data_IF_086335109551
#
_entry.id   IF_086335109551
#
_cell.length_a   1.000
_cell.length_b   1.000
_cell.length_c   1.000
_cell.angle_alpha   90.00
_cell.angle_beta   90.00
_cell.angle_gamma   90.00
#
_symmetry.space_group_name_H-M   'P 1'
#
loop_
_entity.id
_entity.type
_entity.pdbx_description
1 polymer ?
#
# COMPACT_ATOMS: atom_id res chain seq x y z
N UNK A 1 3.80 -1.91 17.01
CA UNK A 1 2.61 -2.67 15.91
C UNK A 1 3.42 -3.77 15.38
N UNK A 2 3.24 -4.28 14.28
CA UNK A 2 3.83 -5.10 12.95
C UNK A 2 3.22 -5.63 11.90
N UNK A 3 4.45 -5.48 11.04
CA UNK A 3 3.99 -6.02 9.44
C UNK A 3 4.33 -7.15 9.28
N UNK A 4 3.28 -7.85 8.15
CA UNK A 4 4.23 -8.90 7.34
C UNK A 4 4.58 -8.34 6.13
N UNK A 5 5.84 -8.72 5.30
CA UNK A 5 6.47 -8.13 3.96
C UNK A 5 6.96 -9.09 3.23
N UNK A 6 6.43 -8.80 2.23
CA UNK A 6 7.02 -9.43 1.04
C UNK A 6 8.92 -9.73 1.48
N UNK A 7 10.12 -10.87 0.93
CA UNK A 7 11.22 -10.45 0.99
C UNK A 7 12.18 -10.19 0.11
N UNK A 8 11.20 -10.23 -1.05
CA UNK A 8 10.98 -9.77 -2.65
C UNK A 8 10.30 -8.28 -3.01
N UNK A 9 11.00 -7.29 -2.42
CA UNK A 9 10.86 -5.69 -3.18
C UNK A 9 11.33 -4.80 -3.06
N UNK A 10 11.15 -3.51 -3.40
CA UNK A 10 12.74 -3.01 -3.86
C UNK A 10 13.14 -2.37 -2.50
N UNK A 11 14.31 -2.04 -2.79
CA UNK A 11 15.59 -2.19 -1.07
C UNK A 11 15.39 -1.18 -0.94
N UNK A 12 14.92 -0.22 -1.10
CA UNK A 12 14.10 0.88 -0.38
C UNK A 12 12.94 0.42 0.50
N UNK A 13 12.08 -0.13 0.05
CA UNK A 13 11.08 -0.52 1.09
C UNK A 13 11.54 -1.42 2.38
N UNK A 14 12.50 -2.33 1.47
CA UNK A 14 13.28 -3.11 2.84
C UNK A 14 13.68 -2.28 4.09
N UNK A 15 14.92 -1.41 3.44
CA UNK A 15 15.29 -0.23 4.66
C UNK A 15 14.54 0.51 5.30
N UNK A 16 13.30 0.53 4.72
CA UNK A 16 12.45 1.75 5.38
C UNK A 16 11.92 0.48 6.19
N UNK A 17 11.81 -0.59 6.20
CA UNK A 17 10.46 -1.55 6.92
C UNK A 17 11.68 -1.71 8.28
N UNK A 18 12.63 -2.92 8.15
CA UNK A 18 13.96 -3.49 8.71
C UNK A 18 14.44 -1.82 9.53
N UNK A 19 14.87 -0.87 8.94
CA UNK A 19 15.32 0.12 9.41
C UNK A 19 14.95 1.17 10.36
N UNK A 20 13.99 1.60 9.50
CA UNK A 20 13.53 3.45 9.82
C UNK A 20 12.50 2.75 10.44
N UNK A 21 11.39 2.16 10.31
CA UNK A 21 10.10 2.24 10.65
C UNK A 21 10.52 1.10 12.48
N UNK A 22 11.43 0.17 12.33
CA UNK A 22 11.84 -0.42 13.32
C UNK A 22 11.90 0.68 14.82
N UNK A 23 12.46 1.80 14.82
CA UNK A 23 12.78 3.08 15.38
C UNK A 23 11.72 3.43 15.75
N UNK A 24 10.68 3.41 15.26
CA UNK A 24 9.20 3.93 15.17
C UNK A 24 8.45 2.85 16.52
N UNK A 25 8.81 1.26 16.58
CA UNK A 25 8.21 0.68 17.20
C UNK A 25 7.78 -0.43 16.25
N UNK A 26 8.07 -0.38 15.14
CA UNK A 26 7.05 -1.21 14.36
C UNK A 26 8.20 -2.08 13.68
N UNK A 27 8.02 -3.38 14.12
CA UNK A 27 8.58 -4.32 13.58
C UNK A 27 8.09 -4.93 12.44
N UNK A 28 9.35 -5.84 11.39
CA UNK A 28 8.22 -6.32 10.18
C UNK A 28 9.32 -7.70 10.31
N UNK A 29 8.50 -8.55 9.68
CA UNK A 29 8.30 -10.37 9.37
C UNK A 29 8.55 -10.22 8.18
N UNK A 30 9.99 -10.53 7.44
CA UNK A 30 9.89 -10.45 5.97
C UNK A 30 9.59 -12.34 5.46
N UNK A 31 8.89 -12.35 4.28
CA UNK A 31 8.25 -13.78 3.93
C UNK A 31 8.15 -13.76 2.69
N UNK A 32 8.65 -15.00 2.03
CA UNK A 32 8.62 -14.90 0.52
C UNK A 32 6.93 -14.88 0.11
N UNK A 33 7.25 -13.96 -1.23
CA UNK A 33 6.01 -13.63 -1.53
C UNK A 33 4.79 -14.93 -1.98
N UNK A 34 5.88 -15.76 -2.44
CA UNK A 34 4.95 -17.40 -2.86
C UNK A 34 4.40 -18.28 -1.97
N UNK A 35 5.20 -17.83 -0.65
CA UNK A 35 4.56 -18.55 0.80
C UNK A 35 3.06 -18.53 1.43
N UNK A 36 2.13 -18.37 0.93
CA UNK A 36 1.43 -17.93 1.69
C UNK A 36 1.32 -18.76 3.01
N UNK A 37 1.36 -19.81 3.44
CA UNK A 37 1.29 -20.23 4.90
C UNK A 37 2.54 -20.08 5.34
N UNK A 38 3.63 -19.40 4.83
CA UNK A 38 4.49 -18.68 5.70
C UNK A 38 4.16 -17.02 5.96
N UNK A 39 3.56 -16.51 5.09
CA UNK A 39 2.70 -15.35 5.35
C UNK A 39 1.28 -15.42 6.53
N UNK A 40 0.56 -16.35 6.48
CA UNK A 40 -0.38 -16.86 7.46
C UNK A 40 -0.15 -16.87 8.73
N UNK A 41 1.30 -17.66 8.84
CA UNK A 41 1.91 -18.14 9.79
C UNK A 41 2.09 -17.15 10.76
N UNK A 42 3.09 -16.11 9.88
CA UNK A 42 3.58 -14.55 10.88
C UNK A 42 3.20 -13.82 11.41
N UNK A 43 1.53 -13.69 10.82
CA UNK A 43 0.55 -12.59 11.73
C UNK A 43 0.68 -13.06 12.51
N UNK A 44 0.81 -11.83 13.53
CA UNK A 44 0.59 -11.67 14.92
C UNK A 44 -0.98 -11.14 15.41
N UNK A 45 -0.96 -11.22 16.70
CA UNK A 45 -2.25 -10.18 17.18
C UNK A 45 -1.63 -8.56 17.09
N UNK A 46 -0.40 -8.16 16.67
CA UNK A 46 -0.76 -6.95 16.71
C UNK A 46 -0.11 -6.67 15.17
N UNK A 47 -0.50 -7.44 14.17
CA UNK A 47 -0.01 -6.77 13.00
C UNK A 47 -1.04 -6.21 12.05
N UNK A 48 -0.57 -4.78 11.53
CA UNK A 48 -1.37 -4.25 10.71
C UNK A 48 -2.13 -4.28 9.77
N UNK A 49 -0.73 -4.96 8.92
CA UNK A 49 -1.36 -5.24 7.14
C UNK A 49 -0.05 -6.61 6.87
N UNK A 50 -0.57 -6.55 5.84
CA UNK A 50 0.71 -7.81 5.02
C UNK A 50 1.08 -6.51 3.40
N UNK A 51 2.28 -6.60 3.64
CA UNK A 51 2.87 -5.60 2.41
C UNK A 51 3.49 -6.50 1.33
N UNK A 52 3.20 -6.19 0.29
CA UNK A 52 3.91 -6.76 -1.02
C UNK A 52 3.90 -6.18 -2.15
N UNK A 53 4.71 -7.04 -3.07
CA UNK A 53 4.79 -6.21 -4.58
C UNK A 53 3.93 -7.47 -5.79
N UNK A 54 2.86 -6.92 -6.01
CA UNK A 54 2.70 -8.21 -7.50
C UNK A 54 4.05 -8.96 -8.16
N UNK A 55 4.73 -8.26 -8.75
CA UNK A 55 5.33 -8.72 -9.43
C UNK A 55 7.32 -8.52 -8.10
N UNK A 56 7.92 -9.27 -7.99
CA UNK A 56 8.95 -8.76 -6.47
C UNK A 56 9.92 -8.36 -7.48
N UNK A 57 11.16 -7.29 -6.63
CA UNK A 57 11.94 -6.96 -7.09
C UNK A 57 13.38 -7.21 -5.88
N UNK A 58 14.32 -8.14 -6.59
CA UNK A 58 14.82 -7.75 -8.12
C UNK A 58 14.52 -9.29 -8.80
N UNK A 59 14.04 -10.64 -7.40
CA UNK A 59 13.83 -11.52 -7.96
C UNK A 59 12.57 -12.13 -8.70
N UNK A 60 11.88 -10.82 -9.53
CA UNK A 60 10.95 -11.22 -10.02
C UNK A 60 9.77 -12.69 -9.82
N UNK A 61 9.74 -12.88 -8.71
CA UNK A 61 8.48 -13.79 -7.98
C UNK A 61 6.97 -13.09 -8.20
N UNK A 62 6.37 -13.54 -8.16
CA UNK A 62 5.16 -13.12 -8.52
C UNK A 62 3.86 -13.47 -7.29
N UNK A 63 3.48 -13.04 -6.76
CA UNK A 63 2.25 -12.99 -5.79
C UNK A 63 1.27 -13.50 -6.07
N UNK A 64 0.65 -14.90 -5.23
CA UNK A 64 -0.38 -14.59 -5.39
C UNK A 64 -1.31 -13.68 -4.69
N UNK A 65 -2.05 -13.03 -5.75
CA UNK A 65 -3.06 -11.47 -4.63
C UNK A 65 -4.06 -12.25 -3.71
N UNK A 66 -4.81 -13.08 -4.69
CA UNK A 66 -5.97 -13.12 -4.35
C UNK A 66 -5.76 -14.49 -3.14
N UNK A 67 -5.10 -15.44 -2.84
CA UNK A 67 -4.69 -16.14 -2.41
C UNK A 67 -4.03 -15.30 -0.54
N UNK A 68 -3.44 -14.56 -0.35
CA UNK A 68 -3.02 -13.71 0.14
C UNK A 68 -3.95 -12.56 1.26
N UNK A 69 -4.52 -12.28 0.22
CA UNK A 69 -5.93 -11.64 0.14
C UNK A 69 -7.03 -12.07 1.10
N UNK A 70 -7.31 -13.45 0.58
CA UNK A 70 -8.04 -14.30 1.80
C UNK A 70 -7.27 -14.39 3.21
N UNK A 71 -6.13 -14.95 3.51
CA UNK A 71 -5.47 -14.78 4.72
C UNK A 71 -5.56 -13.54 5.17
N UNK A 72 -5.09 -12.56 4.77
CA UNK A 72 -5.52 -11.47 5.54
C UNK A 72 -6.75 -10.91 5.74
N UNK A 73 -8.25 -11.16 5.07
CA UNK A 73 -9.53 -11.37 5.43
C UNK A 73 -9.96 -12.02 6.46
N UNK A 74 -9.41 -12.98 6.61
CA UNK A 74 -9.44 -13.71 8.14
C UNK A 74 -9.05 -13.47 9.32
N UNK A 75 -7.75 -12.67 8.78
CA UNK A 75 -7.07 -12.24 10.19
C UNK A 75 -7.33 -10.38 10.43
N UNK A 76 -8.52 -10.16 9.46
CA UNK A 76 -8.58 -8.82 9.71
C UNK A 76 -8.22 -8.06 9.63
N UNK A 77 -7.23 -8.07 8.87
CA UNK A 77 -6.07 -6.62 8.26
C UNK A 77 -5.99 -6.84 7.00
N UNK A 78 -5.78 -5.26 6.74
CA UNK A 78 -5.70 -4.95 5.08
C UNK A 78 -4.19 -5.53 4.97
N UNK A 79 -4.84 -5.96 2.94
CA UNK A 79 -3.48 -6.05 1.99
C UNK A 79 -3.12 -5.15 1.47
N UNK A 80 -1.87 -4.64 1.52
CA UNK A 80 -1.70 -3.71 1.04
C UNK A 80 -0.53 -4.04 -0.27
N UNK A 81 -0.78 -3.62 -1.62
CA UNK A 81 0.32 -4.18 -2.84
C UNK A 81 1.43 -3.19 -3.68
N UNK A 82 2.31 -2.98 -3.68
CA UNK A 82 2.81 -2.07 -4.47
C UNK A 82 2.71 -2.63 -5.77
N UNK A 83 1.88 -1.78 -6.91
CA UNK A 83 1.41 -2.07 -8.43
C UNK A 83 2.52 -1.60 -9.45
N UNK A 84 3.79 -1.13 -8.51
CA UNK A 84 4.54 -0.28 -10.07
C UNK A 84 5.52 -0.95 -10.98
N UNK A 85 5.42 -2.45 -10.80
CA UNK A 85 5.50 -3.01 -12.17
C UNK A 85 4.77 -3.96 -12.57
N UNK A 86 3.62 -4.34 -12.50
CA UNK A 86 2.67 -4.75 -13.13
C UNK A 86 1.55 -3.48 -14.01
N UNK A 87 1.56 -1.96 -13.49
CA UNK A 87 0.51 -1.39 -13.31
C UNK A 87 -0.67 -1.51 -13.40
N UNK A 88 -1.98 -0.36 -13.52
CA UNK A 88 -2.87 -0.57 -13.89
C UNK A 88 -3.53 -1.45 -14.63
N UNK A 89 -2.45 -1.44 -15.91
CA UNK A 89 -2.53 -2.23 -17.60
C UNK A 89 -2.70 -3.30 -17.37
N UNK A 90 -1.59 -3.86 -16.88
CA UNK A 90 -1.30 -5.74 -16.96
C UNK A 90 -2.32 -6.18 -15.14
N UNK A 91 -2.63 -5.86 -14.08
CA UNK A 91 -3.17 -6.37 -13.33
C UNK A 91 -3.71 -5.30 -12.35
N UNK A 92 -4.63 -5.68 -11.87
CA UNK A 92 -5.63 -4.54 -10.59
C UNK A 92 -5.31 -5.12 -9.50
N UNK A 93 -4.86 -5.25 -8.59
CA UNK A 93 -4.89 -6.14 -7.33
C UNK A 93 -5.93 -5.72 -6.99
N UNK A 94 -6.93 -4.74 -6.70
CA UNK A 94 -8.20 -4.08 -6.03
C UNK A 94 -9.17 -5.16 -6.30
N UNK A 95 -8.86 -5.62 -7.67
CA UNK A 95 -9.95 -6.36 -8.37
C UNK A 95 -9.89 -8.02 -7.96
N UNK A 96 -8.82 -7.98 -7.09
CA UNK A 96 -8.22 -9.16 -6.88
C UNK A 96 -7.77 -9.44 -4.95
N UNK A 97 -8.80 -8.38 -4.39
CA UNK A 97 -8.98 -8.49 -2.91
C UNK A 97 -7.77 -8.21 -2.12
N UNK A 98 -6.66 -7.17 -2.64
CA UNK A 98 -5.97 -5.90 -2.15
C UNK A 98 -6.65 -4.68 -1.41
N UNK A 99 -6.82 -3.97 -0.24
CA UNK A 99 -7.20 -2.93 0.16
C UNK A 99 -6.63 -1.41 -0.51
N UNK A 100 -5.42 -1.68 -0.38
CA UNK A 100 -4.73 -0.82 -0.94
C UNK A 100 -3.79 -0.76 -1.79
N UNK A 101 -3.47 -0.35 -2.93
CA UNK A 101 -2.42 0.22 -4.00
C UNK A 101 -1.62 0.78 -3.89
N UNK A 102 -0.36 0.66 -4.17
CA UNK A 102 0.68 1.83 -4.14
C UNK A 102 1.29 1.78 -5.19
N UNK A 103 1.22 3.13 -6.23
CA UNK A 103 1.86 3.43 -7.24
C UNK A 103 2.96 4.43 -7.04
N UNK A 104 4.56 3.95 -7.57
CA UNK A 104 5.63 4.18 -8.27
C UNK A 104 5.16 5.03 -9.52
N UNK A 105 4.85 6.00 -9.69
CA UNK A 105 4.40 6.98 -11.14
C UNK A 105 5.54 7.62 -11.78
N UNK A 106 6.70 7.07 -10.67
CA UNK A 106 8.00 8.20 -11.67
C UNK A 106 8.61 6.68 -12.49
N UNK A 107 7.57 5.24 -12.17
CA UNK A 107 8.45 3.97 -12.90
C UNK A 107 7.22 3.87 -14.13
N UNK A 108 6.71 2.89 -14.72
CA UNK A 108 6.16 2.59 -16.07
C UNK A 108 5.37 3.56 -16.40
N UNK A 109 4.27 4.07 -15.23
CA UNK A 109 3.05 5.00 -14.85
C UNK A 109 3.43 6.18 -16.23
N UNK A 110 4.89 6.93 -15.35
CA UNK A 110 5.53 8.21 -16.16
C UNK A 110 6.09 7.70 -17.01
N UNK A 111 7.00 6.59 -17.01
CA UNK A 111 7.31 6.29 -18.32
C UNK A 111 8.78 6.84 -18.95
N UNK A 112 8.97 7.65 -18.78
CA UNK A 112 10.05 8.90 -19.18
C UNK A 112 11.60 9.48 -18.21
N UNK A 113 11.77 9.22 -17.11
CA UNK A 113 12.33 9.23 -15.93
C UNK A 113 12.33 11.17 -15.74
N UNK A 114 11.18 11.25 -16.24
CA UNK A 114 11.48 13.20 -16.05
C UNK A 114 10.75 13.59 -14.85
N UNK A 115 9.84 12.73 -14.02
CA UNK A 115 9.57 13.27 -13.18
C UNK A 115 9.24 12.03 -12.00
N UNK A 116 9.85 12.53 -10.57
CA UNK A 116 8.88 11.71 -9.47
C UNK A 116 7.66 12.05 -8.82
N UNK A 117 7.08 11.22 -8.60
CA UNK A 117 5.92 10.95 -7.94
C UNK A 117 5.19 9.71 -7.33
N UNK A 118 4.16 9.54 -6.85
CA UNK A 118 3.85 8.62 -6.50
C UNK A 118 2.06 8.58 -6.00
N UNK A 119 1.26 7.83 -6.00
CA UNK A 119 0.00 7.27 -5.87
C UNK A 119 -0.42 6.48 -4.62
N UNK A 120 -1.18 6.59 -3.84
CA UNK A 120 -1.89 5.88 -2.93
C UNK A 120 -3.42 5.72 -3.48
N UNK A 121 -3.50 4.38 -3.75
CA UNK A 121 -4.78 4.15 -3.86
C UNK A 121 -5.87 3.51 -2.99
N UNK A 122 -6.93 4.23 -1.90
CA UNK A 122 -7.28 3.20 -1.76
C UNK A 122 -8.79 2.41 -2.00
N UNK A 123 -9.12 1.09 -1.90
CA UNK A 123 -10.07 0.24 -2.66
C UNK A 123 -11.71 0.61 -1.95
N UNK A 124 -11.73 0.98 -0.65
CA UNK A 124 -12.55 1.61 -0.20
C UNK A 124 -13.22 0.05 0.44
N UNK A 125 -12.67 -1.03 0.48
CA UNK A 125 -13.17 -2.54 0.52
C UNK A 125 -13.06 -3.07 1.88
N UNK A 126 -12.51 -2.57 2.42
CA UNK A 126 -11.85 -2.74 4.16
C UNK A 126 -13.05 -2.07 5.27
N UNK A 127 -13.38 -2.34 6.13
CA UNK A 127 -13.97 -2.65 7.52
C UNK A 127 -12.63 -2.27 8.18
N UNK A 128 -12.15 -0.90 8.53
CA UNK A 128 -11.78 -0.13 9.73
C UNK A 128 -12.13 -0.37 11.24
N UNK A 129 -13.81 -0.60 11.22
CA UNK A 129 -14.24 -0.67 12.38
C UNK A 129 -14.17 -2.41 12.85
N UNK A 130 -14.05 -3.23 11.75
CA UNK A 130 -14.37 -4.68 12.41
C UNK A 130 -13.88 -5.56 13.43
N UNK A 131 -12.69 -4.63 13.72
CA UNK A 131 -11.86 -5.13 15.17
C UNK A 131 -10.63 -3.72 15.57
N UNK A 132 -10.51 -3.89 16.74
CA UNK A 132 -9.47 -2.92 17.69
C UNK A 132 -8.32 -2.87 16.89
N UNK A 133 -8.01 -3.04 15.68
CA UNK A 133 -6.44 -3.06 15.53
C UNK A 133 -6.50 -1.67 14.82
N UNK A 134 -7.58 -0.61 14.83
CA UNK A 134 -6.84 0.59 14.10
C UNK A 134 -8.07 1.82 14.35
N UNK A 135 -7.13 1.83 15.90
CA UNK A 135 -7.74 3.14 16.47
C UNK A 135 -7.54 4.27 16.26
N UNK A 136 -6.53 4.83 15.35
CA UNK A 136 -6.50 5.88 14.97
C UNK A 136 -6.95 6.42 14.08
N UNK A 137 -8.41 5.62 12.91
CA UNK A 137 -9.18 5.38 12.37
C UNK A 137 -10.85 5.43 13.03
N UNK A 138 -10.76 4.76 14.21
CA UNK A 138 -11.78 4.61 14.68
C UNK A 138 -12.46 4.73 16.49
N UNK A 139 -11.61 5.94 16.76
CA UNK A 139 -11.51 6.80 18.16
C UNK A 139 -11.62 8.07 17.54
N UNK A 140 -12.24 9.46 18.61
CA UNK A 140 -11.76 10.89 18.15
C UNK A 140 -10.04 10.73 17.90
N UNK A 141 -10.36 11.84 17.01
CA UNK A 141 -9.20 12.24 16.23
C UNK A 141 -9.18 13.82 16.72
N UNK A 142 -8.13 14.07 18.25
CA UNK A 142 -8.27 15.19 18.23
C UNK A 142 -7.92 16.64 17.80
N UNK A 143 -6.64 15.92 16.45
CA UNK A 143 -6.19 17.10 15.67
C UNK A 143 -7.25 16.91 14.96
N UNK A 144 -7.97 16.78 14.78
CA UNK A 144 -9.03 16.84 13.68
C UNK A 144 -10.73 17.23 14.31
N UNK A 145 -10.44 18.32 15.61
CA UNK A 145 -11.77 18.33 16.32
C UNK A 145 -12.77 17.33 17.05
N UNK A 146 -11.94 16.26 17.16
CA UNK A 146 -12.78 15.28 17.71
C UNK A 146 -13.48 14.05 17.08
N UNK A 147 -13.34 14.32 15.11
CA UNK A 147 -13.97 13.60 15.02
C UNK A 147 -13.45 12.38 14.47
N UNK A 148 -14.36 10.84 14.66
CA UNK A 148 -14.51 10.05 14.55
C UNK A 148 -14.48 9.82 12.67
N UNK A 149 -13.31 9.23 12.35
CA UNK A 149 -13.03 9.59 10.97
C UNK A 149 -13.95 7.54 10.31
N UNK A 150 -13.96 7.10 11.28
CA UNK A 150 -14.54 5.66 10.42
C UNK A 150 -16.32 6.34 10.72
N UNK A 151 -16.53 6.56 11.10
CA UNK A 151 -18.18 7.08 11.58
C UNK A 151 -18.35 8.28 11.17
N UNK A 152 -17.26 8.93 10.39
CA UNK A 152 -17.85 10.21 9.57
C UNK A 152 -17.71 10.15 8.01
N UNK A 153 -16.76 9.24 7.53
CA UNK A 153 -16.45 9.02 6.31
C UNK A 153 -16.34 7.63 5.61
N UNK A 154 -16.96 6.63 6.67
CA UNK A 154 -16.72 4.94 6.31
C UNK A 154 -15.66 4.53 5.59
N UNK A 155 -15.70 3.81 4.99
CA UNK A 155 -15.22 3.57 3.74
C UNK A 155 -13.81 3.81 3.28
N UNK A 156 -14.21 5.75 3.09
CA UNK A 156 -13.12 6.63 2.73
C UNK A 156 -12.41 6.99 4.07
N UNK A 157 -12.38 6.27 5.38
CA UNK A 157 -11.86 6.72 6.51
C UNK A 157 -10.16 6.91 6.24
N UNK A 158 -9.72 5.91 5.75
CA UNK A 158 -7.87 5.44 5.67
C UNK A 158 -7.98 6.60 4.78
N UNK A 159 -8.36 7.42 3.32
CA UNK A 159 -8.40 8.46 2.85
C UNK A 159 -8.17 9.78 3.38
N UNK A 160 -9.27 9.83 3.85
CA UNK A 160 -9.20 10.50 5.05
C UNK A 160 -8.14 11.26 5.91
N UNK A 161 -7.62 9.54 6.42
CA UNK A 161 -6.22 10.08 7.40
C UNK A 161 -5.31 10.75 6.65
N UNK A 162 -4.60 9.48 5.51
CA UNK A 162 -3.68 10.04 4.52
C UNK A 162 -3.87 11.42 4.27
N UNK A 163 -4.51 12.00 3.83
CA UNK A 163 -4.52 13.69 3.50
C UNK A 163 -4.36 14.67 4.95
N UNK A 164 -5.40 14.13 6.03
CA UNK A 164 -5.31 15.34 7.22
C UNK A 164 -4.32 15.04 8.23
N UNK A 165 -3.30 13.99 7.85
CA UNK A 165 -2.17 13.70 8.92
C UNK A 165 -1.30 13.49 8.00
N UNK A 166 -1.38 12.16 7.20
CA UNK A 166 -0.36 11.91 6.30
C UNK A 166 0.79 12.84 5.12
N UNK A 167 -0.44 13.90 4.45
CA UNK A 167 0.23 14.66 3.59
C UNK A 167 0.61 15.98 4.29
N UNK A 168 -0.84 16.36 5.17
CA UNK A 168 -0.34 17.06 6.09
C UNK A 168 1.03 17.91 7.02
N UNK A 169 1.05 16.74 8.01
CA UNK A 169 2.09 16.80 8.75
C UNK A 169 3.11 15.98 8.35
N UNK A 170 3.73 15.15 7.14
CA UNK A 170 4.80 14.55 6.49
C UNK A 170 4.88 15.58 5.17
N UNK A 171 4.45 15.73 4.75
CA UNK A 171 4.10 17.23 3.35
C UNK A 171 4.53 16.95 1.99
N UNK A 172 4.50 15.79 1.49
CA UNK A 172 4.52 15.01 0.30
C UNK A 172 3.41 16.15 -0.62
N UNK A 173 4.34 16.45 -1.19
CA UNK A 173 3.78 17.39 -2.45
C UNK A 173 3.93 17.39 -4.01
N UNK A 174 3.04 16.82 -5.05
CA UNK A 174 3.34 16.48 -6.16
C UNK A 174 3.34 18.03 -6.81
N UNK A 175 4.46 18.53 -7.25
CA UNK A 175 4.05 19.55 -7.95
C UNK A 175 3.14 19.20 -9.31
N UNK A 176 2.52 20.72 -9.99
CA UNK A 176 1.71 20.82 -11.47
C UNK A 176 2.31 20.55 -12.10
N UNK A 177 3.91 20.76 -12.53
CA UNK A 177 4.42 20.02 -13.86
C UNK A 177 4.56 18.87 -13.77
N UNK A 178 5.42 18.29 -12.59
CA UNK A 178 5.46 16.92 -12.42
C UNK A 178 4.30 15.94 -12.56
N UNK A 179 2.97 16.62 -12.06
CA UNK A 179 1.97 15.50 -12.26
C UNK A 179 1.61 15.91 -13.91
N UNK A 180 1.67 17.11 -14.55
CA UNK A 180 1.24 17.18 -16.24
C UNK A 180 2.26 16.11 -16.60
N UNK A 181 3.66 15.77 -16.24
CA UNK A 181 4.73 15.14 -16.77
C UNK A 181 4.16 13.89 -16.39
N UNK A 182 3.80 13.54 -15.70
CA UNK A 182 3.49 12.09 -15.38
C UNK A 182 2.47 11.91 -16.10
N UNK A 183 1.13 12.81 -16.29
CA UNK A 183 -0.02 12.34 -17.14
C UNK A 183 0.22 12.42 -18.88
N UNK A 184 1.07 12.98 -18.73
CA UNK A 184 1.57 12.82 -20.77
C UNK A 184 2.40 11.41 -20.58
N UNK A 185 2.81 10.91 -19.64
CA UNK A 185 3.96 9.40 -19.55
C UNK A 185 2.11 8.50 -19.79
N UNK A 186 1.29 8.48 -19.07
CA UNK A 186 0.51 8.01 -18.79
C UNK A 186 -0.51 7.53 -20.28
N UNK A 187 -0.53 8.30 -21.71
CA UNK A 187 -1.04 8.50 -22.69
C UNK A 187 -0.28 7.08 -23.34
N UNK A 188 0.66 7.05 -23.34
CA UNK A 188 1.19 6.12 -23.81
C UNK A 188 1.42 4.36 -23.23
N UNK A 189 1.11 4.34 -22.19
CA UNK A 189 1.41 3.30 -21.12
C UNK A 189 1.06 2.26 -21.84
N UNK A 190 -0.37 2.00 -22.42
CA UNK A 190 -0.66 0.81 -22.84
C UNK A 190 0.19 0.04 -24.11
N UNK A 191 0.95 1.13 -24.89
CA UNK A 191 1.42 0.60 -25.90
C UNK A 191 2.43 0.22 -25.36
N UNK A 192 3.95 0.61 -24.27
CA UNK A 192 4.66 0.48 -23.81
C UNK A 192 4.50 -1.09 -23.09
N UNK A 193 3.53 -1.04 -22.62
CA UNK A 193 2.74 -2.58 -21.13
C UNK A 193 2.82 -3.56 -22.70
N UNK A 194 2.17 -3.51 -24.11
CA UNK A 194 2.24 -4.39 -24.67
C UNK A 194 3.31 -5.01 -25.25
N UNK A 195 4.23 -4.68 -24.90
CA UNK A 195 5.82 -5.20 -25.45
C UNK A 195 6.81 -5.63 -24.24
#
# INVERSE_FOLDING_TARGET
DHIVASSQMYGANVNLFEHTLSRYGIETSFVAPNDVSAIKAAIRPNTKMVFGEVIGNPGMDVMDVPAVAEVTKEAGIPLVIDGTFNTPYLFRPLEHGANIVIQSLTKWMGGHGVAMGGAIIDGGNFDWGQNDKFPTLTTAHYAFQGVNLWEEFGPAAFSARVRSEGMYNVGPCLSPTNAFHLLQGLETLSLRMDR
#
